data_IF_341384694607
#
_entry.id   IF_341384694607
#
_cell.length_a   1.000
_cell.length_b   1.000
_cell.length_c   1.000
_cell.angle_alpha   90.00
_cell.angle_beta   90.00
_cell.angle_gamma   90.00
#
_symmetry.space_group_name_H-M   'P 1'
#
loop_
_entity.id
_entity.type
_entity.pdbx_description
1 polymer ?
#
# COMPACT_ATOMS: atom_id res chain seq x y z
N UNK A 1 -55.34 19.57 2.57
CA UNK A 1 -55.37 20.18 3.62
C UNK A 1 -55.40 18.74 4.38
N UNK A 2 -53.66 18.25 5.14
CA UNK A 2 -52.49 19.17 5.14
C UNK A 2 -51.63 18.10 5.46
N UNK A 3 -50.79 18.65 4.98
CA UNK A 3 -49.21 18.45 5.30
C UNK A 3 -48.77 17.60 6.58
N UNK A 4 -47.69 16.80 6.72
CA UNK A 4 -47.32 16.44 7.86
C UNK A 4 -45.87 14.97 7.42
N UNK A 5 -44.92 14.96 6.57
CA UNK A 5 -43.41 15.69 6.74
C UNK A 5 -43.29 14.91 8.28
N UNK A 6 -42.64 13.75 8.41
CA UNK A 6 -41.68 13.05 8.93
C UNK A 6 -40.15 13.05 8.01
N UNK A 7 -39.30 13.89 7.71
CA UNK A 7 -38.29 14.25 7.12
C UNK A 7 -37.05 14.57 8.36
N UNK A 8 -36.82 13.07 9.68
CA UNK A 8 -36.05 13.57 10.07
C UNK A 8 -35.71 12.48 10.69
N UNK A 9 -34.64 11.44 10.11
CA UNK A 9 -34.51 10.55 10.82
C UNK A 9 -33.03 10.39 9.56
N UNK A 10 -31.91 11.31 9.33
CA UNK A 10 -30.89 11.07 9.20
C UNK A 10 -29.58 10.70 10.28
N UNK A 11 -29.47 9.74 10.15
CA UNK A 11 -28.20 8.91 10.71
C UNK A 11 -27.73 7.86 10.03
N UNK A 12 -27.21 7.75 8.53
CA UNK A 12 -26.05 7.35 8.34
C UNK A 12 -26.13 5.87 8.05
N UNK A 13 -26.28 5.62 6.99
CA UNK A 13 -26.41 3.96 6.34
C UNK A 13 -24.98 3.48 6.56
N UNK A 14 -25.04 2.15 7.17
CA UNK A 14 -23.85 1.16 7.33
C UNK A 14 -24.96 -0.22 6.89
N UNK A 15 -24.89 -0.30 5.59
CA UNK A 15 -25.62 -1.17 5.18
C UNK A 15 -24.62 -2.34 4.45
N UNK A 16 -24.17 -3.11 5.44
CA UNK A 16 -23.85 -4.47 4.99
C UNK A 16 -23.98 -4.82 3.97
N UNK A 17 -22.81 -4.53 2.74
CA UNK A 17 -23.37 -5.75 1.43
C UNK A 17 -23.44 -7.43 1.86
N UNK A 18 -24.66 -7.51 1.87
CA UNK A 18 -25.05 -9.03 1.99
C UNK A 18 -24.78 -9.44 0.21
N UNK A 19 -23.87 -10.19 0.12
CA UNK A 19 -23.64 -10.75 -1.48
C UNK A 19 -24.87 -11.75 -1.79
N UNK A 20 -25.56 -11.32 -1.57
CA UNK A 20 -26.97 -13.14 -2.46
C UNK A 20 -26.50 -13.45 -3.80
N UNK A 21 -25.85 -14.46 -4.18
CA UNK A 21 -25.51 -14.46 -5.56
C UNK A 21 -27.19 -15.74 -6.01
N UNK A 22 -27.47 -14.87 -6.50
CA UNK A 22 -29.16 -15.61 -7.24
C UNK A 22 -28.12 -15.51 -8.81
N UNK A 23 -28.49 -16.89 -9.00
CA UNK A 23 -28.29 -17.46 -10.32
C UNK A 23 -29.28 -17.81 -11.34
N UNK A 24 -30.12 -16.99 -11.95
CA UNK A 24 -31.27 -16.76 -13.33
C UNK A 24 -31.45 -15.28 -13.57
N UNK A 25 -30.29 -14.61 -14.12
CA UNK A 25 -30.43 -13.39 -14.78
C UNK A 25 -30.20 -14.00 -16.40
N UNK A 26 -31.44 -14.20 -17.09
CA UNK A 26 -31.07 -14.49 -18.66
C UNK A 26 -30.09 -13.47 -19.06
N UNK A 27 -28.82 -13.42 -19.50
CA UNK A 27 -28.32 -12.61 -20.11
C UNK A 27 -27.95 -11.37 -20.90
N UNK A 28 -27.83 -10.43 -19.32
CA UNK A 28 -27.70 -8.90 -19.76
C UNK A 28 -26.57 -8.67 -20.66
N UNK A 29 -26.78 -7.51 -21.28
CA UNK A 29 -25.43 -7.31 -21.88
C UNK A 29 -24.21 -7.17 -20.75
N UNK A 30 -23.18 -7.69 -20.92
CA UNK A 30 -21.77 -7.94 -19.76
C UNK A 30 -21.42 -6.50 -19.75
N UNK A 31 -21.71 -6.08 -18.30
CA UNK A 31 -21.56 -5.53 -17.51
C UNK A 31 -20.29 -5.57 -16.62
N UNK A 32 -19.90 -6.42 -16.75
CA UNK A 32 -18.30 -6.42 -16.13
C UNK A 32 -18.33 -5.32 -15.52
N UNK A 33 -18.63 -5.29 -13.74
CA UNK A 33 -18.20 -4.23 -13.09
C UNK A 33 -17.60 -2.90 -13.20
N UNK A 34 -17.59 -1.99 -13.96
CA UNK A 34 -16.92 -1.08 -13.62
C UNK A 34 -16.60 -0.31 -12.92
N UNK A 35 -16.85 -1.23 -11.84
CA UNK A 35 -16.29 -1.14 -10.23
C UNK A 35 -15.03 -0.58 -10.55
N UNK A 36 -14.27 0.69 -10.75
CA UNK A 36 -12.81 1.24 -11.34
C UNK A 36 -12.07 -0.13 -10.24
N UNK A 37 -11.46 -1.36 -10.90
CA UNK A 37 -10.31 -2.50 -10.60
C UNK A 37 -9.57 -1.16 -10.34
N UNK A 38 -9.35 -0.98 -9.12
CA UNK A 38 -7.62 -0.82 -8.90
C UNK A 38 -6.68 -1.27 -9.27
N UNK A 39 -6.62 -1.45 -10.50
CA UNK A 39 -5.76 -2.14 -11.34
C UNK A 39 -3.98 -2.16 -10.90
N UNK A 40 -3.63 -2.77 -9.92
CA UNK A 40 -2.06 -2.99 -10.09
C UNK A 40 -1.58 -2.92 -11.91
N UNK A 41 -1.86 -2.57 -12.44
CA UNK A 41 -1.44 -2.65 -13.50
C UNK A 41 -0.12 -1.65 -13.56
N UNK A 42 0.92 -1.67 -14.38
CA UNK A 42 2.19 -0.99 -14.13
C UNK A 42 2.66 -1.23 -12.50
N UNK A 43 2.28 -1.99 -11.23
CA UNK A 43 2.55 -1.81 -10.15
C UNK A 43 3.87 -2.80 -10.36
N UNK A 44 4.91 -1.88 -10.14
CA UNK A 44 6.45 -3.10 -10.67
C UNK A 44 6.93 -3.85 -9.26
N UNK A 45 6.77 -3.30 -8.55
CA UNK A 45 7.29 -3.63 -6.67
C UNK A 45 6.37 -3.46 -5.96
N UNK A 46 6.15 -4.09 -5.07
CA UNK A 46 5.03 -3.89 -3.68
C UNK A 46 5.82 -4.88 -2.87
N UNK A 47 6.09 -4.21 -1.75
CA UNK A 47 6.83 -4.89 -0.48
C UNK A 47 6.34 -4.24 0.96
N UNK A 48 5.16 -5.18 1.08
CA UNK A 48 4.49 -5.32 2.41
C UNK A 48 5.59 -5.62 3.34
N UNK A 49 6.30 -6.13 3.43
CA UNK A 49 7.24 -6.54 5.07
C UNK A 49 6.38 -7.27 5.78
N UNK A 50 5.63 -8.47 5.52
CA UNK A 50 4.57 -9.27 6.49
C UNK A 50 5.57 -10.65 6.80
N UNK A 51 6.90 -10.55 6.59
CA UNK A 51 8.00 -11.57 6.89
C UNK A 51 7.96 -11.41 8.00
N UNK A 52 8.17 -12.26 9.21
CA UNK A 52 8.41 -12.51 10.75
C UNK A 52 10.18 -12.32 10.39
N UNK A 53 10.79 -12.89 10.05
CA UNK A 53 12.42 -13.49 9.88
C UNK A 53 13.05 -13.25 8.88
N UNK A 54 14.14 -13.88 8.79
CA UNK A 54 15.05 -13.91 7.33
C UNK A 54 15.35 -12.86 6.72
N UNK A 55 15.77 -12.50 5.83
CA UNK A 55 16.43 -11.14 4.84
C UNK A 55 15.76 -11.09 3.93
N UNK A 56 14.72 -11.71 3.52
CA UNK A 56 14.26 -11.17 2.31
C UNK A 56 13.01 -10.52 1.94
N UNK A 57 12.87 -9.39 1.70
CA UNK A 57 11.16 -9.10 1.82
C UNK A 57 10.34 -9.12 0.20
N UNK A 58 9.45 -10.00 0.05
CA UNK A 58 8.67 -10.53 -0.71
C UNK A 58 7.97 -9.39 -1.75
N UNK A 59 8.45 -9.48 -2.79
CA UNK A 59 7.50 -8.53 -4.02
C UNK A 59 5.99 -9.28 -3.81
N UNK A 60 5.06 -8.70 -3.81
CA UNK A 60 3.46 -8.79 -4.02
C UNK A 60 2.96 -8.26 -5.07
N UNK A 61 3.83 -7.81 -6.22
CA UNK A 61 3.24 -6.98 -7.22
C UNK A 61 3.15 -8.29 -8.25
N UNK A 62 1.46 -8.53 -8.89
CA UNK A 62 1.15 -9.18 -9.93
C UNK A 62 2.01 -9.82 -11.09
N UNK A 63 2.47 -8.74 -11.70
CA UNK A 63 3.53 -9.28 -12.72
C UNK A 63 5.22 -8.70 -12.03
N UNK A 64 5.29 -9.46 -11.38
CA UNK A 64 7.22 -9.03 -11.01
C UNK A 64 7.51 -9.36 -11.43
N UNK A 65 9.00 -8.98 -11.85
CA UNK A 65 10.18 -9.95 -12.34
C UNK A 65 11.34 -10.27 -11.20
N UNK A 66 10.49 -11.04 -10.06
CA UNK A 66 11.30 -11.22 -8.99
C UNK A 66 12.13 -9.62 -8.48
N UNK A 67 11.62 -8.65 -8.36
CA UNK A 67 12.04 -7.51 -7.20
C UNK A 67 12.04 -7.29 -5.91
N UNK A 68 12.39 -8.94 -5.47
CA UNK A 68 12.25 -8.74 -4.07
C UNK A 68 13.52 -8.11 -3.52
N UNK A 69 13.55 -7.64 -2.16
CA UNK A 69 14.08 -6.92 -1.41
C UNK A 69 15.04 -7.76 -0.47
N UNK A 70 16.37 -7.26 -0.57
CA UNK A 70 17.26 -8.68 0.52
C UNK A 70 17.48 -7.17 1.47
N UNK A 71 17.36 -7.06 2.57
CA UNK A 71 17.47 -6.47 4.50
C UNK A 71 19.43 -6.96 4.10
N UNK A 72 19.96 -5.55 4.37
CA UNK A 72 21.21 -5.65 4.54
C UNK A 72 21.65 -5.21 6.12
N UNK A 73 23.06 -5.59 6.51
CA UNK A 73 23.68 -5.09 7.63
C UNK A 73 22.94 -4.74 8.73
N UNK A 74 21.78 -5.20 8.98
CA UNK A 74 21.07 -5.32 10.57
C UNK A 74 19.83 -5.05 10.48
N UNK A 75 19.51 -4.72 9.13
CA UNK A 75 18.11 -3.95 8.93
C UNK A 75 17.19 -5.93 9.44
N UNK A 76 16.12 -5.79 10.01
CA UNK A 76 15.57 -6.44 10.77
C UNK A 76 14.05 -6.30 10.89
N UNK A 77 12.83 -7.31 10.64
CA UNK A 77 11.67 -7.71 11.05
C UNK A 77 11.59 -7.24 12.16
N UNK A 78 10.18 -6.08 12.18
CA UNK A 78 9.70 -6.28 13.72
C UNK A 78 8.07 -6.25 13.35
N UNK A 79 7.24 -6.73 14.28
CA UNK A 79 5.98 -6.66 14.03
C UNK A 79 5.12 -5.75 14.75
N UNK A 80 5.86 -4.52 15.23
CA UNK A 80 5.77 -3.55 15.65
C UNK A 80 4.97 -2.34 15.05
N UNK A 81 4.10 -1.81 14.71
CA UNK A 81 3.48 -0.50 14.49
C UNK A 81 3.23 0.01 12.89
N UNK A 82 2.90 -0.80 11.93
CA UNK A 82 3.11 -0.99 10.92
C UNK A 82 1.41 -0.45 10.42
N UNK A 83 1.52 0.66 9.92
CA UNK A 83 -0.49 0.79 9.52
C UNK A 83 -1.11 -0.13 8.19
N UNK A 84 -0.41 -0.90 7.77
CA UNK A 84 -1.00 -1.26 6.18
C UNK A 84 0.10 -2.71 5.96
N UNK A 85 0.88 -3.22 7.08
CA UNK A 85 1.52 -4.15 6.85
C UNK A 85 2.76 -4.88 8.20
N UNK A 86 3.97 -5.25 8.13
CA UNK A 86 4.99 -5.71 8.50
C UNK A 86 5.81 -4.09 8.58
N UNK A 87 7.06 -3.98 9.16
CA UNK A 87 7.98 -3.18 9.28
C UNK A 87 9.21 -3.24 9.18
N UNK A 88 10.61 -2.68 8.39
CA UNK A 88 12.12 -3.12 8.69
C UNK A 88 12.42 -1.88 9.57
N UNK A 89 13.19 -2.18 10.72
CA UNK A 89 13.57 -0.75 11.21
C UNK A 89 15.32 -1.04 11.14
N UNK A 90 15.91 0.15 10.81
CA UNK A 90 17.12 0.51 10.69
C UNK A 90 17.79 1.56 11.33
N UNK A 91 18.60 1.01 11.54
CA UNK A 91 19.77 1.09 12.72
C UNK A 91 20.08 3.06 12.91
N UNK A 92 20.03 3.44 11.41
CA UNK A 92 20.74 4.42 10.72
C UNK A 92 21.83 4.72 10.87
N UNK A 93 22.84 3.41 10.60
CA UNK A 93 24.30 3.86 10.28
C UNK A 93 24.34 2.90 8.82
N UNK A 94 24.32 1.76 8.69
CA UNK A 94 24.66 1.78 7.43
C UNK A 94 23.01 0.88 6.94
N UNK A 95 22.39 0.36 7.38
CA UNK A 95 21.33 -0.30 6.97
C UNK A 95 20.21 -0.20 5.64
N UNK A 96 19.80 -1.18 4.70
CA UNK A 96 19.69 -1.09 3.95
C UNK A 96 18.84 -2.14 3.04
N UNK A 97 17.52 -1.74 2.09
CA UNK A 97 16.72 -3.15 1.31
C UNK A 97 17.77 -2.88 0.27
N UNK A 98 18.53 -4.20 -0.51
CA UNK A 98 18.78 -4.09 -1.73
C UNK A 98 18.10 -4.86 -2.68
N UNK A 99 17.68 -4.01 -3.63
CA UNK A 99 16.71 -4.88 -4.96
C UNK A 99 17.62 -4.93 -5.90
N UNK A 100 17.41 -6.21 -6.53
CA UNK A 100 18.72 -6.32 -7.67
C UNK A 100 17.95 -5.33 -9.17
N UNK A 101 18.77 -4.70 -10.02
CA UNK A 101 18.21 -4.01 -11.17
C UNK A 101 17.52 -5.55 -12.16
N UNK A 102 16.78 -4.85 -12.48
CA UNK A 102 15.69 -5.38 -13.45
C UNK A 102 15.03 -4.65 -14.91
N UNK A 103 14.98 -5.38 -15.58
CA UNK A 103 14.11 -4.33 -17.04
C UNK A 103 12.87 -3.90 -16.44
N UNK A 104 12.08 -4.13 -15.31
CA UNK A 104 11.23 -3.44 -14.76
C UNK A 104 11.14 -1.90 -14.18
N UNK A 105 12.41 -2.32 -13.15
CA UNK A 105 12.84 -1.03 -12.50
C UNK A 105 13.61 -0.01 -13.37
N UNK A 106 14.24 -0.70 -14.09
CA UNK A 106 15.95 0.25 -15.08
C UNK A 106 15.06 -0.55 -16.45
N UNK A 107 14.25 0.57 -17.07
CA UNK A 107 13.81 0.52 -18.71
C UNK A 107 15.27 1.18 -19.79
N UNK A 108 16.24 1.51 -19.19
CA UNK A 108 17.62 2.02 -19.89
C UNK A 108 17.42 3.12 -20.49
N UNK A 109 15.94 3.85 -20.98
CA UNK A 109 15.81 5.31 -20.58
C UNK A 109 14.84 5.49 -19.53
N UNK A 110 14.72 7.32 -19.49
CA UNK A 110 14.30 7.44 -18.05
C UNK A 110 12.97 7.52 -18.74
N UNK A 111 12.12 6.33 -18.76
CA UNK A 111 10.75 6.08 -18.40
C UNK A 111 10.53 7.14 -16.36
N UNK A 112 9.05 7.88 -16.74
CA UNK A 112 8.61 8.14 -15.37
C UNK A 112 8.41 7.27 -14.53
N UNK A 113 8.88 7.17 -12.92
CA UNK A 113 8.33 5.87 -11.77
C UNK A 113 8.29 6.42 -10.58
N UNK A 114 7.21 6.03 -10.04
CA UNK A 114 6.58 6.71 -8.90
C UNK A 114 7.04 5.90 -7.89
N UNK A 115 7.50 6.67 -6.76
CA UNK A 115 7.77 5.47 -5.49
C UNK A 115 6.91 5.87 -4.50
N UNK A 116 6.23 5.17 -3.81
CA UNK A 116 5.05 5.41 -2.51
C UNK A 116 5.93 4.67 -1.28
N UNK A 117 6.03 5.25 -0.44
CA UNK A 117 6.17 4.47 0.92
C UNK A 117 6.00 4.79 2.27
N UNK A 118 6.01 4.46 3.43
CA UNK A 118 5.42 5.04 4.65
C UNK A 118 6.84 4.62 5.55
N UNK A 119 6.93 5.86 6.37
CA UNK A 119 8.27 5.91 7.07
C UNK A 119 8.01 6.15 8.49
N UNK A 120 8.72 6.15 9.61
CA UNK A 120 8.71 6.64 11.04
C UNK A 120 9.90 6.81 11.27
N UNK A 121 10.08 8.28 11.52
CA UNK A 121 11.33 8.67 11.72
C UNK A 121 11.55 8.82 13.62
N UNK A 122 12.25 7.94 14.50
CA UNK A 122 12.71 7.92 15.61
C UNK A 122 13.28 9.15 15.95
N UNK A 123 14.43 9.55 15.55
CA UNK A 123 15.35 10.87 15.61
C UNK A 123 15.29 12.04 15.20
N UNK A 124 14.35 12.59 15.45
CA UNK A 124 14.15 14.38 15.18
C UNK A 124 15.21 14.97 15.74
N UNK A 125 16.01 15.35 15.08
CA UNK A 125 16.98 16.30 15.50
C UNK A 125 16.29 17.47 14.63
N UNK A 126 15.54 18.15 15.47
CA UNK A 126 15.22 19.72 15.10
C UNK A 126 16.61 20.53 15.54
N UNK A 127 17.35 20.78 14.46
CA UNK A 127 18.41 22.08 14.62
C UNK A 127 17.25 22.97 15.43
N UNK A 128 17.26 24.01 15.79
CA UNK A 128 16.39 24.96 16.53
C UNK A 128 17.43 26.37 16.02
N UNK A 129 16.83 27.05 14.91
CA UNK A 129 17.89 28.39 14.63
C UNK A 129 17.59 28.72 15.65
N UNK A 130 18.51 29.85 16.29
CA UNK A 130 17.94 30.79 17.37
C UNK A 130 17.67 31.52 16.94
N UNK A 131 16.16 32.12 17.54
CA UNK A 131 15.70 33.20 17.26
C UNK A 131 16.68 34.28 17.86
N UNK A 132 17.33 34.87 16.74
CA UNK A 132 18.16 36.46 17.55
C UNK A 132 16.94 37.23 17.71
N UNK A 133 16.76 37.95 18.74
CA UNK A 133 15.64 39.11 19.42
C UNK A 133 16.35 40.62 18.01
#
# INVERSE_FOLDING_TARGET
MTQNRLDELIWAGLEELTFESDLTFRDPPNISPLAGKISNDGLVMDLAFNETSGDKAIDSAPDSENNEGKLRNGATYTNAGGTFGGVVTFDGIDDYIFVKDSSQLNLGIHAKKTISLWFKVEDKKLVRLPSTL
#
